data_IF_207923491348
#
_entry.id   IF_207923491348
#
_cell.length_a   1.000
_cell.length_b   1.000
_cell.length_c   1.000
_cell.angle_alpha   90.00
_cell.angle_beta   90.00
_cell.angle_gamma   90.00
#
_symmetry.space_group_name_H-M   'P 1'
#
loop_
_entity.id
_entity.type
_entity.pdbx_description
1 polymer ?
#
# COMPACT_ATOMS: atom_id res chain seq x y z
N UNK A 1 -13.36 7.52 17.31
CA UNK A 1 -11.98 6.84 16.60
C UNK A 1 -12.17 7.85 15.20
N UNK A 2 -12.66 7.47 14.13
CA UNK A 2 -12.95 8.53 12.70
C UNK A 2 -13.11 7.82 11.52
N UNK A 3 -12.37 8.60 10.60
CA UNK A 3 -12.40 7.99 8.87
C UNK A 3 -11.10 8.58 8.35
N UNK A 4 -10.34 7.47 7.57
CA UNK A 4 -10.01 7.68 6.92
C UNK A 4 -9.96 7.83 4.74
N UNK A 5 -9.33 8.11 4.23
CA UNK A 5 -9.89 8.59 2.54
C UNK A 5 -8.91 7.65 1.82
N UNK A 6 -9.31 7.23 0.75
CA UNK A 6 -8.20 7.03 -0.32
C UNK A 6 -6.79 7.63 -0.82
N UNK A 7 -6.09 8.07 -0.83
CA UNK A 7 -4.78 9.32 -1.22
C UNK A 7 -4.62 9.10 -2.53
N UNK A 8 -4.38 7.62 -2.96
CA UNK A 8 -4.53 7.53 -4.49
C UNK A 8 -5.35 6.86 -4.83
N UNK A 9 -5.88 7.41 -6.22
CA UNK A 9 -6.73 6.63 -7.11
C UNK A 9 -6.13 6.41 -7.93
N UNK A 10 -6.42 4.97 -9.02
CA UNK A 10 -6.34 4.52 -10.02
C UNK A 10 -7.05 4.89 -11.41
N UNK A 11 -6.40 4.51 -12.03
CA UNK A 11 -6.86 5.32 -13.53
C UNK A 11 -6.33 4.22 -14.29
N UNK A 12 -6.04 2.74 -14.11
CA UNK A 12 -5.51 1.50 -14.83
C UNK A 12 -6.54 0.45 -14.77
N UNK A 13 -6.63 0.64 -16.63
CA UNK A 13 -7.35 -1.01 -16.92
C UNK A 13 -9.10 -0.27 -16.47
N UNK A 14 -9.34 -2.10 -15.72
CA UNK A 14 -11.18 -1.81 -15.20
C UNK A 14 -10.68 -1.54 -13.67
N UNK A 15 -9.59 -0.62 -13.08
CA UNK A 15 -9.92 0.26 -12.26
C UNK A 15 -10.11 1.66 -12.55
N UNK A 16 -10.90 1.94 -12.83
CA UNK A 16 -11.49 3.16 -13.60
C UNK A 16 -11.83 3.98 -12.12
N UNK A 17 -11.41 3.93 -11.42
CA UNK A 17 -11.64 4.51 -9.71
C UNK A 17 -11.89 5.89 -9.43
N UNK A 18 -11.36 6.46 -10.68
CA UNK A 18 -11.21 7.95 -10.24
C UNK A 18 -12.46 8.46 -10.79
N UNK A 19 -13.50 7.67 -12.01
CA UNK A 19 -14.76 8.14 -11.75
C UNK A 19 -15.65 8.21 -11.19
N UNK A 20 -15.67 7.91 -9.96
CA UNK A 20 -16.11 7.46 -8.85
C UNK A 20 -15.97 8.45 -7.56
N UNK A 21 -14.80 8.59 -7.63
CA UNK A 21 -14.07 9.73 -6.13
C UNK A 21 -12.41 10.18 -6.69
N UNK A 22 -13.13 11.12 -5.73
CA UNK A 22 -11.49 12.22 -6.06
C UNK A 22 -10.63 11.60 -4.85
N UNK A 23 -9.37 11.79 -4.50
CA UNK A 23 -7.83 11.93 -3.75
C UNK A 23 -9.04 12.61 -2.48
N UNK A 24 -8.02 11.74 -1.31
CA UNK A 24 -8.69 12.29 -0.51
C UNK A 24 -7.87 13.62 0.32
N UNK A 25 -8.16 14.35 1.09
CA UNK A 25 -8.01 15.25 1.17
C UNK A 25 -7.75 15.08 3.25
N UNK A 26 -7.76 13.71 3.79
CA UNK A 26 -7.76 13.63 5.37
C UNK A 26 -6.25 13.50 5.59
N UNK A 27 -5.20 13.41 4.82
CA UNK A 27 -3.80 13.00 4.75
C UNK A 27 -3.50 11.89 5.36
N UNK A 28 -3.16 11.80 6.71
CA UNK A 28 -2.36 10.29 6.68
C UNK A 28 -3.17 9.64 8.39
N UNK A 29 -4.08 10.05 8.93
CA UNK A 29 -4.83 9.26 9.91
C UNK A 29 -4.09 8.08 10.67
N UNK A 30 -3.47 8.41 12.29
CA UNK A 30 -3.16 7.52 12.83
C UNK A 30 -4.21 6.88 13.78
N UNK A 31 -4.90 6.24 13.91
CA UNK A 31 -6.23 5.69 14.97
C UNK A 31 -5.42 5.02 16.01
N UNK A 32 -5.39 5.68 17.44
CA UNK A 32 -4.37 5.12 18.39
C UNK A 32 -5.62 4.20 19.18
N UNK A 33 -5.30 2.95 19.66
CA UNK A 33 -6.92 2.48 20.04
C UNK A 33 -5.91 1.50 21.49
N UNK A 34 -7.14 0.97 22.19
CA UNK A 34 -6.27 0.03 23.41
C UNK A 34 -5.74 -0.90 23.00
N UNK A 35 -5.47 -1.24 21.81
CA UNK A 35 -4.36 -2.92 21.04
C UNK A 35 -3.47 -2.05 20.14
N UNK A 36 -3.28 -0.52 20.60
CA UNK A 36 -1.68 -0.06 19.35
C UNK A 36 -2.48 1.21 18.46
N UNK A 37 -1.83 1.75 17.68
CA UNK A 37 -1.93 2.66 16.44
C UNK A 37 -1.90 2.01 15.44
N UNK A 38 -2.92 2.24 15.08
CA UNK A 38 -3.43 1.45 13.61
C UNK A 38 -3.73 2.33 12.45
N UNK A 39 -3.22 2.57 11.40
CA UNK A 39 -3.25 2.99 9.84
C UNK A 39 -3.96 2.63 8.88
N UNK A 40 -4.58 2.82 7.59
CA UNK A 40 -5.01 2.23 6.98
C UNK A 40 -4.78 2.75 5.56
N UNK A 41 -3.64 2.10 4.71
CA UNK A 41 -3.52 2.30 3.59
C UNK A 41 -4.50 1.66 2.38
N UNK A 42 -5.23 2.69 1.33
CA UNK A 42 -6.37 1.72 0.98
C UNK A 42 -5.58 1.02 -0.27
N UNK A 43 -5.57 0.05 -1.00
CA UNK A 43 -5.49 -0.44 -2.02
C UNK A 43 -4.20 0.53 -3.00
N UNK A 44 -4.44 0.73 -3.80
CA UNK A 44 -3.83 1.40 -4.78
C UNK A 44 -2.34 2.10 -4.53
N UNK A 45 -3.11 2.88 -3.01
CA UNK A 45 -1.78 3.48 -1.74
C UNK A 45 -0.55 2.56 -1.47
N UNK A 46 -0.89 1.29 -1.91
CA UNK A 46 0.23 0.19 -1.81
C UNK A 46 1.15 0.00 -2.82
N UNK A 47 1.23 1.06 -3.81
CA UNK A 47 2.00 1.30 -4.82
C UNK A 47 3.30 2.46 -4.75
N UNK A 48 2.60 3.43 -3.67
CA UNK A 48 3.34 4.58 -3.45
C UNK A 48 4.60 4.54 -1.78
N UNK A 49 5.48 4.31 -2.02
CA UNK A 49 6.33 3.96 -0.86
C UNK A 49 6.34 5.24 0.68
N UNK A 50 5.69 6.57 -0.16
CA UNK A 50 5.87 8.03 0.58
C UNK A 50 4.79 8.05 1.44
N UNK A 51 3.33 7.21 1.05
CA UNK A 51 2.17 7.17 1.66
C UNK A 51 2.69 6.03 2.75
N UNK A 52 2.96 4.73 2.53
CA UNK A 52 3.34 3.94 3.82
C UNK A 52 3.96 4.68 5.26
N UNK A 53 5.34 5.57 4.26
CA UNK A 53 6.32 6.62 5.14
C UNK A 53 5.22 7.49 5.86
N UNK A 54 4.90 8.26 5.33
CA UNK A 54 3.86 9.28 6.23
C UNK A 54 2.90 8.61 7.40
N UNK A 55 2.20 7.38 7.23
CA UNK A 55 1.48 6.80 8.14
C UNK A 55 2.52 6.48 9.36
N UNK A 56 3.73 6.06 9.22
CA UNK A 56 4.68 5.46 10.15
C UNK A 56 5.27 6.63 10.33
N UNK A 57 5.82 7.73 10.04
CA UNK A 57 5.83 9.14 10.65
C UNK A 57 4.82 9.39 11.45
N UNK A 58 3.53 9.02 11.36
CA UNK A 58 2.90 9.74 11.94
C UNK A 58 2.61 8.69 12.90
N UNK A 59 3.26 7.28 13.67
CA UNK A 59 3.49 6.41 14.67
C UNK A 59 2.62 5.30 14.75
N UNK A 60 2.38 4.93 13.67
CA UNK A 60 1.33 4.00 13.16
C UNK A 60 2.39 2.83 13.60
N UNK A 61 2.11 1.18 14.24
CA UNK A 61 2.71 0.44 14.70
C UNK A 61 2.37 -0.91 13.72
N UNK A 62 0.70 -0.64 13.14
CA UNK A 62 0.36 -1.89 12.21
C UNK A 62 -0.61 -0.59 11.44
N UNK A 63 0.02 -0.85 9.82
CA UNK A 63 -0.79 -0.30 8.89
C UNK A 63 -1.69 -1.52 7.90
N UNK A 64 -2.76 -1.51 7.83
CA UNK A 64 -3.43 -2.28 7.08
C UNK A 64 -3.84 -1.98 5.60
N UNK A 65 -3.90 -2.78 4.52
CA UNK A 65 -3.38 -2.92 3.19
C UNK A 65 -4.77 -3.14 3.08
N UNK A 66 -6.30 -2.65 2.95
CA UNK A 66 -7.23 -3.39 1.95
C UNK A 66 -7.03 -3.68 0.42
N UNK A 67 -7.58 -4.11 0.27
CA UNK A 67 -7.44 -4.41 -1.40
C UNK A 67 -8.50 -5.11 -2.45
N UNK A 68 -8.22 -4.68 -3.64
CA UNK A 68 -8.96 -5.26 -4.60
C UNK A 68 -8.28 -5.11 -5.91
N UNK A 69 -7.62 -6.28 -6.63
CA UNK A 69 -6.50 -6.41 -7.38
C UNK A 69 -6.72 -7.72 -7.91
N UNK A 70 -6.90 -8.15 -9.55
CA UNK A 70 -6.90 -9.49 -10.13
C UNK A 70 -4.94 -9.60 -10.66
N UNK A 71 -5.07 -11.10 -10.66
CA UNK A 71 -4.34 -11.28 -11.76
C UNK A 71 -3.31 -11.21 -12.91
N UNK A 72 -2.23 -11.35 -13.09
CA UNK A 72 -1.13 -10.80 -14.07
C UNK A 72 -0.50 -9.85 -13.20
N UNK A 73 0.24 -8.32 -13.77
CA UNK A 73 0.97 -7.99 -13.42
C UNK A 73 1.14 -7.49 -12.17
N UNK A 74 -0.32 -7.34 -11.69
CA UNK A 74 -0.42 -6.84 -9.93
C UNK A 74 0.27 -8.09 -9.09
N UNK A 75 0.15 -9.42 -9.40
CA UNK A 75 0.49 -10.19 -8.35
C UNK A 75 1.85 -10.83 -8.10
N UNK A 76 2.50 -10.01 -9.13
CA UNK A 76 3.98 -10.19 -8.89
C UNK A 76 4.36 -9.34 -7.67
N UNK A 77 3.85 -8.05 -7.52
CA UNK A 77 4.00 -6.74 -7.18
C UNK A 77 3.79 -7.02 -5.46
N UNK A 78 2.42 -7.63 -5.18
CA UNK A 78 1.97 -8.39 -3.96
C UNK A 78 2.83 -8.97 -2.66
N UNK A 79 3.79 -9.58 -3.05
CA UNK A 79 4.60 -10.20 -2.11
C UNK A 79 5.64 -9.19 -1.74
N UNK A 80 5.96 -8.02 -2.45
CA UNK A 80 6.95 -6.92 -2.06
C UNK A 80 6.58 -6.02 -1.63
N UNK A 81 5.85 -5.24 -1.80
CA UNK A 81 5.33 -3.50 -1.54
C UNK A 81 4.83 -3.59 -0.03
N UNK A 82 3.84 -4.62 -0.10
CA UNK A 82 3.33 -4.03 1.71
C UNK A 82 4.67 -4.83 2.73
N UNK A 83 5.08 -6.13 2.09
CA UNK A 83 6.29 -6.47 2.68
C UNK A 83 7.97 -5.80 3.04
N UNK A 84 8.23 -4.63 1.71
CA UNK A 84 9.10 -3.56 1.86
C UNK A 84 8.31 -2.23 2.64
N UNK A 85 7.26 -2.40 2.54
CA UNK A 85 6.97 -0.90 3.59
C UNK A 85 7.15 -1.19 4.52
N UNK A 86 6.98 -2.82 5.44
CA UNK A 86 7.08 -2.94 6.89
C UNK A 86 8.25 -2.93 7.19
N UNK A 87 9.47 -3.07 6.36
CA UNK A 87 11.01 -3.23 6.50
C UNK A 87 11.44 -1.71 6.61
N UNK A 88 10.99 -1.08 5.62
CA UNK A 88 11.44 0.72 5.27
C UNK A 88 10.88 1.68 6.56
N UNK A 89 9.81 0.99 7.12
CA UNK A 89 9.20 1.63 8.14
C UNK A 89 9.21 1.09 9.80
N UNK A 90 9.56 -0.28 9.90
CA UNK A 90 9.52 -0.64 11.26
C UNK A 90 8.47 -0.74 12.17
N UNK A 91 7.18 -1.22 10.88
CA UNK A 91 5.72 -1.56 11.47
C UNK A 91 5.17 -2.60 11.16
N UNK A 92 4.47 -3.07 11.57
CA UNK A 92 3.48 -4.47 11.10
C UNK A 92 2.41 -4.27 9.42
N UNK A 93 2.60 -4.50 8.51
CA UNK A 93 1.95 -4.41 7.62
C UNK A 93 1.01 -5.84 6.93
N UNK A 94 -0.46 -5.43 6.78
CA UNK A 94 -1.43 -6.46 6.85
C UNK A 94 -1.81 -5.99 5.77
N UNK A 95 -1.21 -7.01 4.40
CA UNK A 95 -2.03 -7.10 2.88
C UNK A 95 -3.13 -7.73 3.01
N UNK A 96 -4.43 -7.13 2.16
CA UNK A 96 -5.44 -8.01 2.47
C UNK A 96 -6.26 -8.01 0.79
N UNK A 97 -6.23 -9.06 0.31
CA UNK A 97 -6.62 -8.64 -0.81
C UNK A 97 -8.29 -9.49 -1.55
N UNK A 98 -9.48 -8.51 -2.28
CA UNK A 98 -10.52 -10.13 -2.57
C UNK A 98 -9.97 -11.16 -3.02
N UNK A 99 -11.53 -12.57 -3.01
CA UNK A 99 -10.84 -13.77 -4.33
C UNK A 99 -12.01 -13.94 -4.80
N UNK A 100 -11.79 -14.57 -5.77
CA UNK A 100 -13.08 -14.73 -6.51
C UNK A 100 -12.87 -14.41 -8.01
N UNK A 101 -14.02 -14.34 -8.59
CA UNK A 101 -13.88 -14.08 -9.59
C UNK A 101 -15.86 -13.25 -9.57
N UNK A 102 -15.94 -11.82 -10.27
CA UNK A 102 -17.12 -11.14 -10.72
C UNK A 102 -17.36 -11.06 -12.09
N UNK A 103 -18.86 -11.24 -12.14
CA UNK A 103 -19.44 -10.98 -13.46
C UNK A 103 -20.36 -9.88 -13.32
N UNK A 104 -20.15 -9.40 -14.23
CA UNK A 104 -21.38 -8.08 -14.41
C UNK A 104 -22.30 -8.65 -15.36
N UNK A 105 -23.55 -7.51 -15.22
CA UNK A 105 -24.71 -7.83 -15.98
C UNK A 105 -24.56 -7.40 -17.09
N UNK A 106 -23.84 -5.75 -17.39
CA UNK A 106 -23.56 -5.53 -18.72
C UNK A 106 -22.15 -5.24 -19.47
N UNK A 107 -21.98 -5.62 -20.47
CA UNK A 107 -20.61 -5.50 -21.17
C UNK A 107 -19.43 -4.42 -20.67
N UNK A 108 -18.60 -4.67 -20.52
CA UNK A 108 -17.61 -2.91 -20.44
C UNK A 108 -16.00 -4.28 -21.14
N UNK A 109 -15.11 -2.33 -21.43
CA UNK A 109 -14.36 -2.87 -21.73
C UNK A 109 -12.89 -2.27 -20.93
N UNK A 110 -11.80 -3.05 -21.05
CA UNK A 110 -10.47 -2.63 -20.55
C UNK A 110 -9.70 -1.48 -20.66
N UNK A 111 -10.09 -1.07 -22.27
CA UNK A 111 -9.20 -0.13 -22.98
C UNK A 111 -7.15 -0.78 -23.37
N UNK A 112 -7.48 -2.11 -23.75
CA UNK A 112 -6.76 -2.68 -24.18
C UNK A 112 -6.59 -3.58 -25.73
N UNK A 113 -7.55 -2.90 -26.26
CA UNK A 113 -7.73 -3.30 -27.92
C UNK A 113 -8.69 -4.91 -27.65
N UNK A 114 -8.54 -5.83 -26.39
CA UNK A 114 -9.73 -7.00 -26.31
C UNK A 114 -11.18 -6.61 -26.71
N UNK A 115 -12.00 -7.37 -27.07
CA UNK A 115 -13.45 -7.56 -26.96
C UNK A 115 -14.09 -6.91 -25.87
N UNK A 116 -15.27 -6.63 -25.48
CA UNK A 116 -16.20 -6.60 -24.45
C UNK A 116 -16.36 -7.39 -23.95
N UNK A 117 -16.59 -7.62 -22.60
CA UNK A 117 -16.51 -9.17 -21.53
C UNK A 117 -17.28 -8.17 -20.53
N UNK A 118 -17.72 -9.48 -19.85
CA UNK A 118 -18.87 -9.50 -18.32
C UNK A 118 -17.89 -9.58 -17.41
N UNK A 119 -16.75 -10.65 -17.40
CA UNK A 119 -16.10 -10.69 -16.10
C UNK A 119 -14.82 -9.90 -15.93
N UNK A 120 -15.12 -9.65 -14.73
CA UNK A 120 -13.64 -8.67 -14.29
C UNK A 120 -12.08 -9.31 -13.98
N UNK A 121 -12.07 -10.69 -14.18
CA UNK A 121 -10.99 -11.04 -13.67
C UNK A 121 -11.03 -11.48 -12.64
N UNK A 122 -9.61 -12.55 -12.08
CA UNK A 122 -9.74 -13.66 -11.00
C UNK A 122 -8.91 -12.31 -9.73
N UNK A 123 -9.74 -12.07 -8.65
CA UNK A 123 -8.74 -11.65 -7.62
C UNK A 123 -8.17 -12.72 -6.60
N UNK A 124 -6.96 -12.87 -6.48
CA UNK A 124 -5.88 -13.74 -5.57
C UNK A 124 -5.58 -14.28 -4.77
N UNK A 125 -6.41 -13.49 -3.49
CA UNK A 125 -6.33 -13.14 -2.15
C UNK A 125 -5.43 -13.26 -2.22
N UNK A 126 -4.65 -14.05 -1.23
CA UNK A 126 -2.68 -14.27 -1.01
C UNK A 126 -2.50 -13.51 0.53
N UNK A 127 -3.80 -13.18 1.09
CA UNK A 127 -3.38 -12.38 2.62
C UNK A 127 -2.44 -12.69 3.34
N UNK A 128 -1.61 -11.63 3.57
CA UNK A 128 -0.56 -12.08 4.23
C UNK A 128 -0.16 -10.96 5.53
N UNK A 129 0.15 -11.35 6.62
CA UNK A 129 0.73 -9.97 7.23
C UNK A 129 2.85 -9.94 7.27
N UNK A 130 2.93 -8.97 7.13
CA UNK A 130 4.56 -8.87 6.97
C UNK A 130 5.27 -7.90 8.44
N UNK A 131 5.82 -8.19 9.14
CA UNK A 131 6.92 -7.81 10.09
C UNK A 131 7.90 -6.66 10.45
N UNK A 132 8.25 -6.06 11.13
CA UNK A 132 9.02 -5.15 11.12
C UNK A 132 10.72 -5.39 10.80
N UNK A 133 10.67 -6.69 11.07
CA UNK A 133 12.32 -7.12 10.97
C UNK A 133 12.12 -8.25 9.61
N UNK A 134 11.21 -7.94 8.75
CA UNK A 134 11.29 -8.45 7.61
C UNK A 134 10.62 -9.76 7.03
N UNK A 135 10.94 -10.62 8.29
CA UNK A 135 9.39 -11.77 8.24
C UNK A 135 8.66 -11.65 7.87
N UNK A 136 7.42 -12.91 7.41
CA UNK A 136 6.41 -12.61 7.00
C UNK A 136 5.34 -13.84 7.23
N UNK A 137 4.52 -13.79 7.21
CA UNK A 137 3.26 -15.06 7.23
C UNK A 137 3.25 -16.07 5.70
N UNK A 138 2.88 -17.14 5.75
CA UNK A 138 2.49 -17.50 4.41
C UNK A 138 1.24 -16.73 4.24
N UNK A 139 0.86 -16.82 2.73
CA UNK A 139 -0.49 -16.29 2.05
C UNK A 139 -1.64 -16.75 2.49
N UNK A 140 -2.81 -15.94 2.65
CA UNK A 140 -3.83 -17.13 2.33
C UNK A 140 -4.22 -17.92 0.86
N UNK A 141 -4.83 -18.32 0.95
CA UNK A 141 -5.56 -19.23 -0.25
C UNK A 141 -6.03 -17.81 -1.10
N UNK A 142 -5.44 -18.44 -2.76
CA UNK A 142 -5.71 -17.70 -3.50
C UNK A 142 -7.30 -17.79 -3.97
N UNK A 143 -7.92 -18.51 -3.97
CA UNK A 143 -9.10 -18.93 -4.31
C UNK A 143 -10.58 -19.12 -3.23
N UNK A 144 -9.99 -19.23 -2.05
CA UNK A 144 -11.11 -19.64 -0.92
C UNK A 144 -11.16 -18.73 -0.06
N UNK A 145 -11.83 -18.03 0.64
CA UNK A 145 -12.49 -17.37 2.11
C UNK A 145 -11.37 -18.01 2.82
N UNK A 146 -11.21 -17.24 4.26
CA UNK A 146 -10.11 -17.23 4.99
C UNK A 146 -10.15 -16.87 6.10
N UNK A 147 -9.45 -16.45 7.02
CA UNK A 147 -9.07 -16.01 8.54
C UNK A 147 -7.98 -16.13 8.77
N UNK A 148 -6.91 -14.93 8.69
CA UNK A 148 -5.47 -15.24 9.04
C UNK A 148 -5.55 -14.47 10.66
N UNK A 149 -5.21 -15.31 11.41
CA UNK A 149 -4.62 -14.72 12.60
C UNK A 149 -3.60 -14.70 13.52
N UNK A 150 -2.68 -13.84 13.44
CA UNK A 150 -1.86 -13.75 13.76
C UNK A 150 -1.72 -13.20 15.47
N UNK A 151 -0.56 -13.64 16.02
CA UNK A 151 -0.58 -13.19 17.59
C UNK A 151 1.11 -11.77 17.22
N UNK A 152 0.92 -10.60 17.35
CA UNK A 152 2.45 -9.92 17.26
C UNK A 152 2.57 -8.94 18.47
N UNK A 153 3.71 -8.83 18.91
CA UNK A 153 4.41 -7.77 19.70
C UNK A 153 4.83 -6.77 19.30
N UNK A 154 3.91 -6.15 19.16
CA UNK A 154 4.25 -4.32 19.18
C UNK A 154 5.79 -3.43 19.19
N UNK A 155 6.03 -4.52 20.63
CA UNK A 155 7.36 -3.81 20.70
C UNK A 155 8.69 -4.44 19.66
N UNK A 156 8.30 -4.97 18.73
CA UNK A 156 8.99 -5.40 17.95
C UNK A 156 9.23 -4.18 16.72
N UNK A 157 8.31 -3.55 16.87
CA UNK A 157 8.74 -2.09 15.86
C UNK A 157 9.59 -1.14 16.40
N UNK A 158 9.74 -1.06 17.64
CA UNK A 158 10.98 -0.13 18.58
C UNK A 158 12.23 -0.70 18.34
N UNK A 159 12.29 -2.09 18.93
CA UNK A 159 14.03 -3.41 18.78
C UNK A 159 14.67 -2.80 17.06
N UNK A 160 13.42 -3.03 16.24
CA UNK A 160 14.05 -3.18 14.86
C UNK A 160 14.33 -1.78 14.65
N UNK A 161 13.36 -0.84 14.94
CA UNK A 161 14.12 0.73 14.62
C UNK A 161 15.58 1.00 15.13
N UNK A 162 15.64 0.58 16.70
CA UNK A 162 17.06 0.82 17.18
C UNK A 162 18.08 0.25 16.57
N UNK A 163 17.87 -1.05 16.58
CA UNK A 163 19.22 -2.11 15.83
C UNK A 163 19.12 -1.33 14.64
N UNK A 164 18.38 -1.00 13.45
CA UNK A 164 18.88 -0.96 12.14
C UNK A 164 19.38 0.29 12.06
N UNK A 165 18.45 1.77 12.86
CA UNK A 165 18.67 3.01 12.55
C UNK A 165 17.71 3.68 11.44
N UNK A 166 17.03 2.42 10.69
CA UNK A 166 16.36 3.85 9.32
C UNK A 166 15.91 4.67 9.63
N UNK A 167 14.77 5.12 10.66
CA UNK A 167 14.43 6.37 11.10
C UNK A 167 15.70 7.59 11.40
N UNK A 168 16.47 7.05 11.90
CA UNK A 168 17.69 8.00 12.38
C UNK A 168 18.41 8.43 11.07
N UNK A 169 18.48 7.20 10.33
CA UNK A 169 19.26 7.92 9.16
C UNK A 169 18.31 8.21 7.70
N UNK A 170 16.66 8.94 7.55
CA UNK A 170 16.36 9.41 6.95
C UNK A 170 16.27 10.37 6.38
N UNK A 171 17.06 11.58 6.97
CA UNK A 171 17.54 12.78 6.46
C UNK A 171 16.01 12.95 5.43
N UNK A 172 14.96 13.57 6.36
CA UNK A 172 13.54 14.05 5.94
C UNK A 172 13.71 15.14 6.03
N UNK A 173 14.38 16.09 6.35
CA UNK A 173 14.65 17.94 5.73
C UNK A 173 14.89 17.42 4.30
N UNK A 174 16.00 16.88 3.87
CA UNK A 174 16.83 16.83 2.50
C UNK A 174 15.76 16.46 1.99
N UNK A 175 14.84 15.20 1.98
CA UNK A 175 13.89 15.13 1.23
C UNK A 175 12.64 15.75 0.81
N UNK A 176 12.12 17.04 1.58
CA UNK A 176 10.98 17.48 1.93
C UNK A 176 11.58 18.90 1.02
N UNK A 177 12.96 19.01 1.27
CA UNK A 177 13.21 20.63 -0.35
C UNK A 177 13.30 19.86 -1.46
N UNK A 178 14.13 18.49 -1.61
CA UNK A 178 14.08 17.83 -2.84
C UNK A 178 12.53 18.09 -3.36
N UNK A 179 12.00 17.09 -2.85
CA UNK A 179 10.42 16.85 -3.07
C UNK A 179 9.95 18.39 -3.42
N UNK A 180 9.99 19.45 -2.89
CA UNK A 180 9.23 20.46 -3.32
C UNK A 180 10.29 21.12 -4.16
N UNK A 181 11.42 20.96 -4.34
CA UNK A 181 12.00 21.38 -5.95
C UNK A 181 11.70 20.57 -6.89
N UNK A 182 11.52 19.05 -6.62
CA UNK A 182 10.78 18.06 -7.85
C UNK A 182 9.47 18.92 -8.22
N UNK A 183 8.46 19.10 -6.99
CA UNK A 183 7.07 19.45 -7.62
C UNK A 183 7.39 20.72 -8.38
N UNK A 184 8.09 21.62 -8.44
CA UNK A 184 7.91 23.13 -9.59
C UNK A 184 8.15 22.49 -10.87
N UNK A 185 6.83 23.18 -11.79
CA UNK A 185 6.58 22.87 -13.36
C UNK A 185 7.91 23.51 -13.92
N UNK A 186 9.05 24.42 -13.26
CA UNK A 186 10.11 24.90 -14.06
C UNK A 186 11.42 23.96 -13.10
N UNK A 187 10.74 22.50 -12.81
CA UNK A 187 12.03 21.68 -12.43
C UNK A 187 12.74 21.31 -13.31
N UNK A 188 14.34 21.68 -13.32
CA UNK A 188 15.42 20.76 -14.08
C UNK A 188 15.94 19.53 -13.37
N UNK A 189 16.17 18.07 -13.81
CA UNK A 189 16.45 17.11 -13.20
C UNK A 189 17.87 17.33 -13.01
N UNK A 190 18.35 16.84 -12.15
CA UNK A 190 19.66 16.99 -11.63
C UNK A 190 20.50 15.38 -12.54
N UNK A 191 20.96 16.00 -13.63
CA UNK A 191 21.76 14.94 -14.69
C UNK A 191 22.50 15.15 -15.07
N UNK A 192 24.06 14.46 -15.15
CA UNK A 192 25.33 14.96 -15.03
C UNK A 192 25.62 14.52 -16.54
N UNK A 193 25.96 15.13 -17.51
CA UNK A 193 26.29 14.54 -18.88
C UNK A 193 27.95 14.33 -18.89
N UNK A 194 28.35 13.78 -19.98
CA UNK A 194 29.45 13.60 -20.81
C UNK A 194 29.95 14.51 -20.95
N UNK A 195 31.10 15.16 -21.10
CA UNK A 195 31.95 16.31 -21.39
C UNK A 195 32.10 15.73 -22.88
#
# INVERSE_FOLDING_TARGET
MGKTRKNHIPRVGDFNESTYYMESNLGHPVFETAFGRIAVNICYGRHHPQNWMMYALNGAEIIFNPSATINGLSEALWPIEARNAAIANHVYTVGINRVGVEVFPNEFTSANGKPAHKDFGHFYGSSYIAAPDGCRTPSLSRTREGVLIAELDLNLCRQTKDSWGFKMTQRLDLYAQKLTECSKSNYRPQIIKEQ
#
